data_IF_995314871537
#
_entry.id   IF_995314871537
#
_cell.length_a   1.000
_cell.length_b   1.000
_cell.length_c   1.000
_cell.angle_alpha   90.00
_cell.angle_beta   90.00
_cell.angle_gamma   90.00
#
_symmetry.space_group_name_H-M   'P 1'
#
loop_
_entity.id
_entity.type
_entity.pdbx_description
1 polymer ?
#
# COMPACT_ATOMS: atom_id res chain seq x y z
N UNK A 1 30.49 8.20 0.39
CA UNK A 1 29.48 7.19 -0.07
C UNK A 1 28.40 6.11 0.84
N UNK A 2 27.72 6.68 2.14
CA UNK A 2 27.13 6.62 2.43
C UNK A 2 25.64 7.13 2.27
N UNK A 3 25.18 8.12 2.10
CA UNK A 3 23.89 8.76 1.63
C UNK A 3 23.32 8.22 0.25
N UNK A 4 24.01 8.07 -0.94
CA UNK A 4 23.31 7.34 -1.90
C UNK A 4 22.74 5.96 -1.74
N UNK A 5 23.17 5.05 -1.46
CA UNK A 5 22.94 3.75 -1.11
C UNK A 5 21.95 3.63 0.38
N UNK A 6 21.78 4.50 0.92
CA UNK A 6 20.60 4.55 1.74
C UNK A 6 18.90 5.53 0.97
N UNK A 7 19.34 6.64 0.42
CA UNK A 7 17.80 7.13 -0.48
C UNK A 7 17.57 5.42 -1.45
N UNK A 8 18.20 5.03 -1.94
CA UNK A 8 17.99 3.85 -3.34
C UNK A 8 17.39 2.70 -2.63
N UNK A 9 17.82 2.62 -1.37
CA UNK A 9 17.20 1.75 0.09
C UNK A 9 16.10 2.01 0.57
N UNK A 10 15.35 3.33 0.03
CA UNK A 10 14.30 3.62 0.91
C UNK A 10 13.38 3.53 -0.03
N UNK A 11 13.41 4.09 -1.41
CA UNK A 11 12.59 4.06 -2.31
C UNK A 11 11.99 2.64 -3.22
N UNK A 12 12.97 1.83 -3.22
CA UNK A 12 13.10 0.28 -3.89
C UNK A 12 12.14 -0.55 -2.65
N UNK A 13 12.17 0.26 -1.00
CA UNK A 13 11.14 -0.64 0.19
C UNK A 13 10.01 0.10 -0.23
N UNK A 14 9.33 1.39 -0.59
CA UNK A 14 8.70 1.58 -1.08
C UNK A 14 7.62 1.54 -1.91
N UNK A 15 8.43 1.10 -2.99
CA UNK A 15 8.27 0.26 -4.00
C UNK A 15 7.45 -0.95 -3.93
N UNK A 16 8.12 -2.06 -3.63
CA UNK A 16 8.14 -3.29 -3.29
C UNK A 16 7.21 -3.07 -2.36
N UNK A 17 6.92 -2.55 -1.15
CA UNK A 17 5.74 -2.36 -0.60
C UNK A 17 4.46 -1.93 -1.21
N UNK A 18 4.28 -0.97 -2.51
CA UNK A 18 3.21 -0.68 -2.97
C UNK A 18 2.89 -1.94 -4.04
N UNK A 19 4.13 -2.51 -4.56
CA UNK A 19 3.51 -3.99 -5.60
C UNK A 19 2.88 -5.01 -4.52
N UNK A 20 3.66 -5.11 -3.31
CA UNK A 20 3.02 -5.92 -2.88
C UNK A 20 1.97 -5.93 -2.05
N UNK A 21 1.37 -4.63 -1.75
CA UNK A 21 -0.32 -4.13 -1.45
C UNK A 21 -0.93 -4.06 -2.59
N UNK A 22 -0.95 -4.19 -4.14
CA UNK A 22 -1.32 -4.32 -4.95
C UNK A 22 -1.63 -6.15 -5.71
N UNK A 23 -0.42 -6.95 -4.73
CA UNK A 23 -0.85 -8.15 -5.04
C UNK A 23 -1.93 -9.18 -3.89
N UNK A 24 -1.45 -8.71 -2.55
CA UNK A 24 -2.35 -8.88 -1.36
C UNK A 24 -4.21 -8.64 -1.95
N UNK A 25 -3.84 -6.89 -2.37
CA UNK A 25 -5.39 -6.19 -2.73
C UNK A 25 -6.40 -7.33 -3.64
N UNK A 26 -5.71 -7.74 -4.73
CA UNK A 26 -5.65 -8.38 -5.60
C UNK A 26 -6.42 -10.13 -5.05
N UNK A 27 -5.43 -10.84 -4.52
CA UNK A 27 -5.49 -12.03 -3.50
C UNK A 27 -6.88 -11.69 -2.77
N UNK A 28 -6.92 -10.83 -1.52
CA UNK A 28 -8.17 -10.33 -0.55
C UNK A 28 -9.31 -10.45 -1.22
N UNK A 29 -9.35 -9.58 -2.35
CA UNK A 29 -10.93 -9.47 -3.32
C UNK A 29 -11.10 -11.10 -3.80
N UNK A 30 -10.05 -11.49 -4.33
CA UNK A 30 -10.10 -12.78 -4.88
C UNK A 30 -10.99 -13.71 -3.47
N UNK A 31 -10.64 -13.66 -2.39
CA UNK A 31 -10.82 -14.35 -1.68
C UNK A 31 -12.26 -14.12 -1.17
N UNK A 32 -12.11 -13.32 -0.49
CA UNK A 32 -13.39 -12.06 -0.48
C UNK A 32 -14.61 -12.66 -1.23
N UNK A 33 -14.45 -12.41 -2.57
CA UNK A 33 -15.74 -12.94 -3.71
C UNK A 33 -16.12 -14.15 -3.65
N UNK A 34 -15.06 -15.52 -3.45
CA UNK A 34 -14.89 -17.33 -3.25
C UNK A 34 -15.91 -17.15 -1.88
N UNK A 35 -15.33 -16.53 -0.96
CA UNK A 35 -16.37 -16.70 0.18
C UNK A 35 -17.87 -16.38 -0.06
N UNK A 36 -18.32 -15.15 -0.09
CA UNK A 36 -19.32 -14.07 -0.29
C UNK A 36 -20.19 -15.03 -1.51
N UNK A 37 -19.51 -15.45 -2.11
CA UNK A 37 -20.33 -16.46 -3.49
C UNK A 37 -20.22 -18.02 -3.36
N UNK A 38 -19.39 -18.15 -3.06
CA UNK A 38 -19.47 -19.86 -2.16
C UNK A 38 -20.43 -19.67 -1.13
N UNK A 39 -20.51 -19.25 -0.32
CA UNK A 39 -21.62 -18.69 1.17
C UNK A 39 -23.23 -18.55 0.21
N UNK A 40 -23.57 -17.60 -0.73
CA UNK A 40 -24.65 -17.65 -1.96
C UNK A 40 -25.17 -19.08 -1.77
N UNK A 41 -24.04 -19.63 -2.96
CA UNK A 41 -24.76 -20.85 -3.61
C UNK A 41 -25.51 -21.98 -2.42
N UNK A 42 -24.23 -22.17 -1.56
CA UNK A 42 -24.47 -22.81 -0.41
C UNK A 42 -25.77 -22.39 0.20
N UNK A 43 -26.21 -21.32 0.32
CA UNK A 43 -27.68 -21.04 1.23
C UNK A 43 -28.29 -21.14 -0.12
N UNK A 44 -28.64 -21.16 -1.35
CA UNK A 44 -29.67 -21.08 -1.79
C UNK A 44 -29.64 -22.63 -2.19
N UNK A 45 -28.89 -23.82 -1.93
CA UNK A 45 -29.77 -25.17 -1.83
C UNK A 45 -29.90 -25.14 -0.33
N UNK A 46 -29.19 -24.48 0.56
CA UNK A 46 -29.87 -25.43 1.81
C UNK A 46 -31.54 -24.65 1.92
N UNK A 47 -31.59 -23.50 1.60
CA UNK A 47 -33.35 -23.02 2.03
C UNK A 47 -34.12 -23.53 0.77
N UNK A 48 -34.06 -25.07 -0.09
CA UNK A 48 -34.25 -25.66 -0.78
C UNK A 48 -34.84 -26.64 0.40
N UNK A 49 -33.91 -26.99 1.71
CA UNK A 49 -34.34 -27.83 2.96
C UNK A 49 -35.05 -27.31 3.95
N UNK A 50 -34.54 -26.18 4.00
CA UNK A 50 -35.15 -25.40 5.51
C UNK A 50 -35.26 -23.93 5.24
N UNK A 51 -36.30 -23.35 6.06
CA UNK A 51 -36.93 -22.02 5.52
C UNK A 51 -35.91 -20.84 5.43
N UNK A 52 -34.88 -21.17 6.02
CA UNK A 52 -33.81 -20.37 6.15
C UNK A 52 -32.21 -20.87 6.43
N UNK A 53 -31.11 -20.16 5.81
CA UNK A 53 -29.50 -20.61 5.74
C UNK A 53 -29.22 -20.47 7.21
N UNK A 54 -29.68 -19.89 7.76
CA UNK A 54 -29.31 -19.92 9.49
C UNK A 54 -29.99 -20.79 10.22
N UNK A 55 -31.21 -21.58 10.03
CA UNK A 55 -31.98 -22.70 10.95
C UNK A 55 -31.03 -23.81 10.77
N UNK A 56 -30.35 -23.91 9.23
CA UNK A 56 -29.97 -25.19 8.48
C UNK A 56 -28.46 -25.37 9.61
N UNK A 57 -27.79 -24.24 10.00
CA UNK A 57 -26.56 -24.34 11.15
C UNK A 57 -27.20 -25.07 12.51
N UNK A 58 -28.23 -24.99 12.96
CA UNK A 58 -28.88 -25.43 14.38
C UNK A 58 -29.31 -26.97 14.12
N UNK A 59 -29.50 -27.32 12.95
CA UNK A 59 -30.51 -28.56 12.66
C UNK A 59 -29.46 -29.52 12.25
N UNK A 60 -29.09 -30.94 12.48
CA UNK A 60 -28.25 -32.05 11.89
C UNK A 60 -28.68 -32.25 11.03
N UNK A 61 -27.95 -31.26 10.02
CA UNK A 61 -28.49 -31.89 8.06
C UNK A 61 -28.08 -33.10 7.92
N UNK A 62 -27.14 -33.92 8.41
CA UNK A 62 -26.34 -34.66 7.75
C UNK A 62 -26.03 -35.76 8.53
N UNK A 63 -27.06 -36.47 8.79
CA UNK A 63 -26.91 -37.89 10.22
C UNK A 63 -25.92 -39.08 9.07
N UNK A 64 -26.07 -38.80 7.70
CA UNK A 64 -25.28 -40.57 7.13
C UNK A 64 -24.03 -40.04 6.98
N UNK A 65 -23.12 -38.51 6.79
CA UNK A 65 -21.91 -38.38 6.64
C UNK A 65 -21.13 -37.77 8.26
N UNK A 66 -22.41 -38.00 8.95
CA UNK A 66 -21.96 -37.18 10.64
C UNK A 66 -21.57 -35.68 10.39
N UNK A 67 -21.62 -34.94 9.15
CA UNK A 67 -20.98 -33.63 9.16
C UNK A 67 -22.06 -32.42 9.99
N UNK A 68 -21.19 -32.26 11.63
CA UNK A 68 -22.10 -31.30 12.09
C UNK A 68 -21.81 -30.23 11.38
N UNK A 69 -22.81 -29.22 11.24
CA UNK A 69 -23.17 -27.78 10.20
C UNK A 69 -23.27 -26.33 11.53
N UNK A 70 -23.39 -27.17 12.82
CA UNK A 70 -23.26 -26.04 13.94
C UNK A 70 -22.55 -25.06 13.82
N UNK A 71 -23.03 -23.98 13.89
CA UNK A 71 -22.19 -22.82 13.90
C UNK A 71 -21.41 -22.44 12.63
N UNK A 72 -21.54 -22.94 11.56
CA UNK A 72 -20.69 -22.76 10.10
C UNK A 72 -21.69 -21.26 9.69
N UNK A 73 -22.95 -21.12 9.94
CA UNK A 73 -23.67 -19.54 9.53
C UNK A 73 -22.86 -18.44 10.17
N UNK A 74 -22.62 -18.76 11.22
CA UNK A 74 -21.90 -17.59 12.15
C UNK A 74 -19.82 -17.31 11.92
N UNK A 75 -19.64 -18.43 11.35
CA UNK A 75 -18.23 -18.68 11.44
C UNK A 75 -18.09 -17.97 9.92
N UNK A 76 -18.66 -18.31 9.17
CA UNK A 76 -18.29 -17.84 7.25
C UNK A 76 -19.10 -16.58 7.41
N UNK A 77 -19.93 -16.08 8.39
CA UNK A 77 -20.39 -14.41 8.52
C UNK A 77 -18.86 -13.68 9.12
N UNK A 78 -18.28 -14.52 10.25
CA UNK A 78 -16.95 -14.08 10.95
C UNK A 78 -15.71 -13.64 9.91
N UNK A 79 -15.61 -15.21 8.83
CA UNK A 79 -14.33 -15.23 7.52
C UNK A 79 -14.88 -14.12 6.31
N UNK A 80 -16.61 -13.77 6.20
CA UNK A 80 -16.61 -12.69 5.21
C UNK A 80 -16.07 -11.34 5.46
N UNK A 81 -16.67 -10.93 6.90
CA UNK A 81 -15.86 -9.88 7.25
C UNK A 81 -14.62 -9.49 7.40
N UNK A 82 -14.07 -10.77 7.61
CA UNK A 82 -12.21 -10.70 8.20
C UNK A 82 -12.00 -10.53 6.38
N UNK A 83 -12.51 -10.86 5.14
CA UNK A 83 -11.79 -10.80 4.64
C UNK A 83 -12.08 -9.42 3.67
N UNK A 84 -12.96 -9.08 3.89
CA UNK A 84 -13.45 -7.55 3.60
C UNK A 84 -12.56 -6.70 4.09
N UNK A 85 -12.79 -6.47 5.54
CA UNK A 85 -11.69 -5.99 6.33
C UNK A 85 -10.47 -5.96 5.87
N UNK A 86 -9.71 -6.72 5.55
CA UNK A 86 -8.16 -7.68 5.33
C UNK A 86 -8.24 -6.30 3.45
N UNK A 87 -9.53 -7.07 2.52
CA UNK A 87 -9.33 -5.98 1.73
C UNK A 87 -8.85 -4.67 1.44
N UNK A 88 -9.90 -4.33 2.72
CA UNK A 88 -9.98 -2.70 2.55
C UNK A 88 -8.74 -2.27 3.51
N UNK A 89 -8.15 -2.69 4.40
CA UNK A 89 -6.97 -2.34 4.79
C UNK A 89 -5.67 -2.16 3.91
N UNK A 90 -5.71 -3.32 3.12
CA UNK A 90 -4.70 -3.51 1.83
C UNK A 90 -4.85 -2.16 0.52
N UNK A 91 -6.16 -1.98 0.65
CA UNK A 91 -6.28 -0.88 -0.03
C UNK A 91 -5.96 0.45 0.72
N UNK A 92 -6.40 0.38 1.88
CA UNK A 92 -5.68 1.56 2.49
C UNK A 92 -4.03 1.77 2.75
N UNK A 93 -2.85 0.55 2.81
CA UNK A 93 -1.55 0.53 2.84
C UNK A 93 -0.68 0.89 1.41
N UNK A 94 -1.94 0.42 0.14
CA UNK A 94 -1.76 0.99 -0.89
C UNK A 94 -1.95 2.54 -1.38
N UNK A 95 -2.88 3.14 -0.52
CA UNK A 95 -2.54 4.72 -1.01
C UNK A 95 -1.61 4.79 0.26
N UNK A 96 -0.77 4.81 1.43
CA UNK A 96 0.16 5.08 2.19
C UNK A 96 1.04 4.86 1.38
N UNK A 97 1.24 3.57 0.80
CA UNK A 97 2.95 3.64 0.36
C UNK A 97 2.63 4.16 -0.57
N UNK A 98 1.99 4.65 -1.88
CA UNK A 98 1.96 4.98 -3.09
C UNK A 98 2.32 6.83 -2.57
N UNK A 99 1.42 7.48 -1.22
CA UNK A 99 1.83 8.77 -1.60
C UNK A 99 3.44 8.68 -0.66
N UNK A 100 4.18 7.78 0.00
CA UNK A 100 5.32 7.60 0.19
C UNK A 100 6.48 7.63 -0.57
N UNK A 101 6.04 6.52 -1.89
CA UNK A 101 6.69 6.79 -3.11
C UNK A 101 6.75 8.43 -3.59
N UNK A 102 5.54 9.21 -3.94
CA UNK A 102 5.49 10.38 -4.28
C UNK A 102 6.44 11.41 -3.49
N UNK A 103 6.42 11.27 -2.35
CA UNK A 103 7.36 12.20 -1.17
C UNK A 103 9.01 12.11 -1.60
N UNK A 104 9.39 10.33 -1.37
CA UNK A 104 10.57 10.34 -1.78
C UNK A 104 11.02 10.73 -3.24
N UNK A 105 10.06 10.00 -4.07
CA UNK A 105 10.35 11.20 -5.57
C UNK A 105 10.61 12.93 -5.60
N UNK A 106 9.72 13.18 -4.84
CA UNK A 106 9.95 14.81 -4.85
C UNK A 106 10.91 15.31 -4.18
N UNK A 107 11.51 14.49 -3.42
CA UNK A 107 13.30 14.31 -1.91
C UNK A 107 14.42 14.62 -3.25
N UNK A 108 14.13 13.44 -3.83
CA UNK A 108 14.95 13.01 -4.74
C UNK A 108 15.65 14.47 -5.76
N UNK A 109 14.35 14.36 -6.29
CA UNK A 109 14.12 16.30 -7.17
C UNK A 109 15.00 17.35 -6.91
N UNK A 110 14.47 17.22 -5.28
CA UNK A 110 14.87 18.70 -4.25
C UNK A 110 16.52 18.48 -4.02
N UNK A 111 17.14 16.91 -4.03
CA UNK A 111 18.23 17.10 -3.48
C UNK A 111 19.29 16.97 -5.28
N UNK A 112 18.41 16.50 -6.34
CA UNK A 112 19.51 16.49 -7.47
C UNK A 112 19.45 18.31 -8.00
N UNK A 113 18.20 19.57 -7.66
CA UNK A 113 18.60 20.62 -7.83
C UNK A 113 19.30 21.70 -7.08
N UNK A 114 19.24 20.95 -5.58
CA UNK A 114 20.50 21.97 -4.86
C UNK A 114 21.73 21.55 -5.28
N UNK A 115 22.51 20.34 -5.69
CA UNK A 115 23.24 19.62 -5.59
C UNK A 115 23.99 20.49 -7.54
N UNK A 116 23.47 20.43 -8.30
CA UNK A 116 22.95 21.42 -9.36
C UNK A 116 23.46 22.89 -9.45
N UNK A 117 22.58 23.43 -8.26
CA UNK A 117 22.50 24.91 -7.61
C UNK A 117 23.96 25.08 -7.35
N UNK A 118 24.64 24.30 -6.30
CA UNK A 118 25.74 24.28 -5.90
C UNK A 118 27.33 24.17 -6.75
N UNK A 119 26.74 23.14 -7.63
CA UNK A 119 27.62 23.33 -8.56
C UNK A 119 28.35 24.66 -9.65
N UNK A 120 27.16 25.01 -10.31
CA UNK A 120 27.00 26.31 -10.46
C UNK A 120 27.61 27.25 -9.51
N UNK A 121 27.20 27.75 -8.67
CA UNK A 121 27.81 28.90 -7.53
C UNK A 121 29.01 28.35 -7.33
N UNK A 122 29.74 27.15 -7.35
CA UNK A 122 31.19 26.53 -7.33
C UNK A 122 32.00 27.43 -8.32
N UNK A 123 31.25 27.08 -10.10
CA UNK A 123 31.60 27.52 -11.26
C UNK A 123 31.92 28.94 -11.33
N UNK A 124 30.92 29.77 -10.71
CA UNK A 124 30.96 31.18 -11.16
C UNK A 124 31.75 31.44 -10.06
N UNK A 125 32.24 31.28 -8.36
CA UNK A 125 33.31 31.85 -7.42
C UNK A 125 34.45 31.29 -8.81
N UNK A 126 35.02 30.80 -9.20
CA UNK A 126 36.05 29.55 -9.71
C UNK A 126 36.03 30.29 -11.05
N UNK A 127 35.40 31.21 -11.48
CA UNK A 127 35.78 32.26 -13.10
C UNK A 127 36.70 33.02 -12.25
N UNK A 128 37.97 33.48 -13.34
CA UNK A 128 38.76 34.43 -12.57
C UNK A 128 38.10 36.05 -13.05
N UNK A 129 37.40 36.23 -13.46
CA UNK A 129 36.36 37.47 -13.91
C UNK A 129 35.59 37.80 -12.77
N UNK A 130 35.84 36.67 -11.35
CA UNK A 130 34.67 37.42 -10.40
C UNK A 130 36.19 38.00 -9.18
N UNK A 131 37.20 38.32 -9.07
CA UNK A 131 37.87 38.56 -8.62
C UNK A 131 37.95 40.56 -8.73
N UNK A 132 37.56 41.02 -10.25
CA UNK A 132 37.80 42.31 -11.04
C UNK A 132 36.33 43.11 -10.78
N UNK A 133 35.83 42.83 -9.43
CA UNK A 133 34.87 43.55 -8.82
C UNK A 133 34.53 44.06 -7.45
N UNK A 134 35.53 43.84 -7.32
CA UNK A 134 36.04 44.53 -5.27
C UNK A 134 36.42 45.57 -5.72
N UNK A 135 35.11 47.05 -5.45
CA UNK A 135 35.61 48.26 -6.06
C UNK A 135 36.63 48.32 -4.16
N UNK A 136 37.59 49.40 -5.40
CA UNK A 136 38.41 50.72 -4.23
C UNK A 136 37.62 51.51 -2.99
N UNK A 137 37.50 52.10 -2.49
CA UNK A 137 37.64 52.91 -1.47
C UNK A 137 38.01 54.33 -2.03
N UNK A 138 36.92 55.27 -2.31
CA UNK A 138 37.62 56.60 -2.76
C UNK A 138 38.29 57.29 -2.50
N UNK A 139 39.49 57.77 -2.52
CA UNK A 139 40.41 58.40 -2.01
C UNK A 139 39.74 59.63 -2.04
N UNK A 140 39.41 60.16 -0.73
CA UNK A 140 39.32 61.64 -0.83
C UNK A 140 40.76 62.63 -0.89
N UNK A 141 40.60 63.86 -1.94
CA UNK A 141 41.79 64.62 -1.57
C UNK A 141 41.42 66.16 -1.23
#
# INVERSE_FOLDING_TARGET
>A
MFVYTATDSSFLSAFMEAVGCVVLCALAVSAAVIVTLGFMNWCQVIVMRFPSCEDAAGQDIDKKDKISTSSFYIEIGSVQFGAWASFATWVGLAVFSTLKVCRYHQLENIQVSMYRERQRLVNESGSPTAAEGRSTPPLAF
#
